data_IF_889439502563
#
_entry.id   IF_889439502563
#
_cell.length_a   1.000
_cell.length_b   1.000
_cell.length_c   1.000
_cell.angle_alpha   90.00
_cell.angle_beta   90.00
_cell.angle_gamma   90.00
#
_symmetry.space_group_name_H-M   'P 1'
#
loop_
_entity.id
_entity.type
_entity.pdbx_description
1 polymer ?
#
# COMPACT_ATOMS: atom_id res chain seq x y z
N UNK A 1 -14.83 -79.06 66.57
CA UNK A 1 -15.10 -77.74 67.08
C UNK A 1 -15.11 -77.23 68.94
N UNK A 2 -14.67 -78.67 69.68
CA UNK A 2 -14.58 -77.96 70.82
C UNK A 2 -13.58 -77.76 71.57
N UNK A 3 -12.98 -77.82 71.78
CA UNK A 3 -10.97 -77.30 71.95
C UNK A 3 -11.26 -75.51 71.83
N UNK A 4 -11.42 -75.45 70.60
CA UNK A 4 -11.80 -74.02 69.86
C UNK A 4 -12.68 -73.21 71.11
N UNK A 5 -13.77 -73.70 71.55
CA UNK A 5 -14.72 -73.15 72.49
C UNK A 5 -14.13 -72.69 73.52
N UNK A 6 -13.05 -73.43 74.04
CA UNK A 6 -12.87 -73.76 75.59
C UNK A 6 -11.51 -72.29 75.84
N UNK A 7 -10.99 -72.41 74.50
CA UNK A 7 -9.68 -71.66 74.49
C UNK A 7 -10.58 -69.83 74.10
N UNK A 8 -11.68 -70.00 73.89
CA UNK A 8 -12.21 -69.07 73.46
C UNK A 8 -13.15 -68.30 74.59
N UNK A 9 -13.68 -69.01 75.76
CA UNK A 9 -13.70 -68.89 77.34
C UNK A 9 -12.89 -67.98 77.77
N UNK A 10 -12.05 -68.36 78.22
CA UNK A 10 -10.78 -68.02 78.74
C UNK A 10 -10.10 -67.01 77.74
N UNK A 11 -10.05 -66.75 76.71
CA UNK A 11 -9.14 -65.31 76.18
C UNK A 11 -11.07 -64.44 76.11
N UNK A 12 -11.99 -64.80 76.06
CA UNK A 12 -13.27 -63.52 76.82
C UNK A 12 -13.03 -63.01 78.45
N UNK A 13 -12.45 -64.17 79.29
CA UNK A 13 -12.41 -63.80 80.27
C UNK A 13 -10.45 -62.85 80.58
N UNK A 14 -10.01 -63.26 79.86
CA UNK A 14 -8.57 -62.56 79.99
C UNK A 14 -8.09 -61.64 78.84
N UNK A 15 -9.37 -61.10 78.08
CA UNK A 15 -8.92 -60.69 76.79
C UNK A 15 -8.05 -59.50 76.73
N UNK A 16 -8.48 -58.78 77.68
CA UNK A 16 -7.59 -57.09 77.94
C UNK A 16 -6.18 -57.62 78.38
N UNK A 17 -5.78 -58.48 79.08
CA UNK A 17 -4.23 -59.24 79.42
C UNK A 17 -3.72 -59.50 78.31
N UNK A 18 -4.20 -59.90 76.76
CA UNK A 18 -3.48 -61.16 75.71
C UNK A 18 -3.52 -59.18 74.31
N UNK A 19 -5.13 -58.96 74.71
CA UNK A 19 -5.11 -57.81 73.26
C UNK A 19 -3.92 -56.86 73.56
N UNK A 20 -4.04 -56.13 75.15
CA UNK A 20 -2.99 -55.03 75.21
C UNK A 20 -1.17 -55.45 74.39
N UNK A 21 -0.20 -56.49 75.03
CA UNK A 21 0.88 -56.51 74.24
C UNK A 21 0.29 -56.85 73.06
N UNK A 22 -0.56 -57.68 72.25
CA UNK A 22 -0.65 -57.30 70.79
C UNK A 22 -0.70 -56.43 69.78
N UNK A 23 -1.95 -55.29 70.94
CA UNK A 23 -1.72 -53.90 70.11
C UNK A 23 -0.39 -53.03 70.16
N UNK A 24 0.22 -53.39 71.53
CA UNK A 24 1.58 -52.44 71.54
C UNK A 24 2.55 -53.20 70.70
N UNK A 25 2.48 -54.47 70.41
CA UNK A 25 3.23 -55.33 69.18
C UNK A 25 2.69 -55.00 67.67
N UNK A 26 1.72 -54.55 67.26
CA UNK A 26 1.54 -53.55 66.28
C UNK A 26 1.78 -52.76 65.72
N UNK A 27 1.46 -51.71 67.13
CA UNK A 27 1.65 -50.57 66.95
C UNK A 27 3.33 -50.15 66.71
N UNK A 28 4.21 -50.68 67.18
CA UNK A 28 5.90 -50.81 67.57
C UNK A 28 6.32 -51.26 66.16
N UNK A 29 5.77 -52.19 65.29
CA UNK A 29 5.91 -52.81 64.06
C UNK A 29 5.31 -51.69 63.18
N UNK A 30 3.89 -51.73 63.41
CA UNK A 30 3.45 -50.05 62.28
C UNK A 30 4.71 -49.42 62.40
N UNK A 31 4.54 -48.47 63.38
CA UNK A 31 6.04 -46.95 63.88
C UNK A 31 7.26 -47.77 63.07
N UNK A 32 7.72 -48.93 63.52
CA UNK A 32 9.25 -49.53 62.86
C UNK A 32 8.93 -49.00 61.16
N UNK A 33 7.74 -49.94 60.06
CA UNK A 33 7.46 -49.69 59.12
C UNK A 33 7.14 -48.07 58.80
N UNK A 34 7.01 -47.26 59.35
CA UNK A 34 6.14 -46.14 59.12
C UNK A 34 7.71 -45.59 58.62
N UNK A 35 8.24 -45.27 60.11
CA UNK A 35 10.02 -44.89 60.00
C UNK A 35 10.74 -45.15 59.08
N UNK A 36 10.85 -46.87 58.87
CA UNK A 36 11.65 -47.18 57.59
C UNK A 36 11.44 -46.45 56.15
N UNK A 37 9.89 -46.42 56.00
CA UNK A 37 9.52 -45.69 54.31
C UNK A 37 9.90 -44.43 54.69
N UNK A 38 9.65 -43.69 55.90
CA UNK A 38 9.88 -42.21 55.78
C UNK A 38 11.77 -41.63 55.52
N UNK A 39 12.64 -42.71 56.40
CA UNK A 39 14.02 -42.45 56.23
C UNK A 39 14.16 -43.32 54.50
N UNK A 40 13.57 -44.07 54.04
CA UNK A 40 13.62 -44.42 52.71
C UNK A 40 13.43 -43.06 51.66
N UNK A 41 12.03 -42.69 51.76
CA UNK A 41 11.94 -41.09 51.46
C UNK A 41 13.17 -40.29 51.40
N UNK A 42 13.17 -39.92 52.62
CA UNK A 42 14.19 -38.71 52.76
C UNK A 42 15.54 -39.16 52.37
N UNK A 43 16.03 -40.13 52.01
CA UNK A 43 17.24 -40.49 51.33
C UNK A 43 17.31 -40.41 49.96
N UNK A 44 15.92 -40.78 49.49
CA UNK A 44 15.82 -40.69 47.98
C UNK A 44 15.65 -39.55 47.78
N UNK A 45 14.66 -38.31 48.30
CA UNK A 45 14.45 -36.62 47.77
C UNK A 45 15.76 -36.64 48.13
N UNK A 46 16.88 -36.68 49.29
CA UNK A 46 18.00 -35.86 49.51
C UNK A 46 19.41 -36.25 48.27
N UNK A 47 19.20 -37.75 47.85
CA UNK A 47 19.44 -37.95 46.37
C UNK A 47 19.19 -37.13 45.15
N UNK A 48 17.71 -37.11 45.32
CA UNK A 48 17.52 -36.03 43.72
C UNK A 48 17.54 -34.77 43.88
N UNK A 49 17.37 -34.30 45.07
CA UNK A 49 18.11 -32.80 45.31
C UNK A 49 19.66 -32.63 45.51
N UNK A 50 20.44 -33.61 45.36
CA UNK A 50 21.98 -33.34 45.07
C UNK A 50 21.88 -33.89 44.06
N UNK A 51 21.45 -34.65 43.14
CA UNK A 51 21.44 -35.20 41.71
C UNK A 51 21.13 -33.47 40.61
N UNK A 52 20.01 -32.61 41.29
CA UNK A 52 19.99 -31.65 40.36
C UNK A 52 20.88 -30.59 40.78
N UNK A 53 21.51 -30.31 41.82
CA UNK A 53 22.19 -29.76 42.59
C UNK A 53 23.58 -29.71 41.74
N UNK A 54 23.81 -31.39 41.13
CA UNK A 54 25.26 -31.42 40.45
C UNK A 54 24.69 -31.02 39.35
N UNK A 55 23.91 -31.61 38.41
CA UNK A 55 23.22 -30.90 37.25
C UNK A 55 23.50 -29.50 37.38
N UNK A 56 22.57 -28.78 38.06
CA UNK A 56 22.74 -27.11 38.04
C UNK A 56 24.11 -26.44 37.95
N UNK A 57 25.20 -27.15 38.92
CA UNK A 57 27.06 -27.17 39.02
C UNK A 57 27.34 -27.59 37.73
N UNK A 58 26.99 -28.49 36.77
CA UNK A 58 27.14 -28.94 35.79
C UNK A 58 27.02 -27.98 34.47
N UNK A 59 25.84 -27.24 34.45
CA UNK A 59 25.19 -26.45 33.72
C UNK A 59 26.23 -24.71 33.74
N UNK A 60 26.35 -24.56 35.05
CA UNK A 60 26.91 -23.55 35.38
C UNK A 60 28.67 -23.31 35.62
N UNK A 61 29.18 -24.56 35.23
CA UNK A 61 30.38 -25.24 34.86
C UNK A 61 30.86 -24.84 33.26
N UNK A 62 29.71 -24.89 32.49
CA UNK A 62 29.88 -23.76 31.35
C UNK A 62 30.28 -22.55 31.20
N UNK A 63 31.37 -22.44 31.14
CA UNK A 63 32.27 -20.81 30.90
C UNK A 63 30.96 -20.28 29.64
N UNK A 64 30.85 -19.15 30.01
CA UNK A 64 30.07 -18.82 29.04
C UNK A 64 30.84 -18.36 27.49
N UNK A 65 31.00 -19.19 26.89
CA UNK A 65 31.77 -19.50 25.94
C UNK A 65 31.84 -17.94 24.79
N UNK A 66 33.56 -17.18 25.03
CA UNK A 66 33.83 -16.22 24.43
C UNK A 66 33.16 -16.11 23.15
N UNK A 67 31.46 -15.77 22.87
CA UNK A 67 30.89 -16.50 21.55
C UNK A 67 31.83 -15.09 20.45
N UNK A 68 33.22 -14.63 20.54
CA UNK A 68 33.59 -14.00 20.03
C UNK A 68 34.32 -13.97 18.77
N UNK A 69 34.07 -15.72 18.07
CA UNK A 69 34.29 -16.07 16.65
C UNK A 69 33.01 -15.89 16.02
N UNK A 70 31.75 -16.24 16.72
CA UNK A 70 29.91 -16.20 16.41
C UNK A 70 30.08 -14.32 15.80
N UNK A 71 30.43 -13.68 17.26
CA UNK A 71 30.22 -12.37 17.10
C UNK A 71 30.88 -11.53 16.24
N UNK A 72 32.40 -11.69 15.33
CA UNK A 72 33.33 -11.56 14.21
C UNK A 72 32.51 -11.87 13.41
N UNK A 73 32.01 -13.71 12.96
CA UNK A 73 30.94 -14.04 12.15
C UNK A 73 29.78 -12.64 11.88
N UNK A 74 29.37 -12.52 12.93
CA UNK A 74 28.08 -12.36 12.62
C UNK A 74 28.37 -10.76 12.21
N UNK A 75 28.87 -9.78 12.73
CA UNK A 75 29.23 -9.14 12.21
C UNK A 75 30.24 -8.80 11.01
N UNK A 76 30.97 -9.36 9.97
CA UNK A 76 31.17 -9.66 9.25
C UNK A 76 29.95 -9.92 8.20
N UNK A 77 29.06 -10.85 8.85
CA UNK A 77 27.84 -11.21 8.04
C UNK A 77 26.82 -9.87 7.55
N UNK A 78 26.49 -9.18 8.63
CA UNK A 78 25.95 -7.77 8.90
C UNK A 78 27.07 -6.66 7.65
N UNK A 79 28.24 -6.89 7.69
CA UNK A 79 28.95 -5.90 7.08
C UNK A 79 29.02 -6.15 5.51
N UNK A 80 28.96 -7.44 5.03
CA UNK A 80 28.76 -8.07 4.16
C UNK A 80 27.23 -8.01 3.18
N UNK A 81 26.32 -8.09 3.98
CA UNK A 81 25.31 -7.34 3.90
C UNK A 81 24.76 -6.35 3.49
N UNK A 82 25.10 -5.18 4.40
CA UNK A 82 25.07 -3.84 4.23
C UNK A 82 25.60 -3.10 3.05
N UNK A 83 26.93 -4.06 2.47
CA UNK A 83 27.82 -3.75 1.11
C UNK A 83 27.01 -4.26 0.02
N UNK A 84 26.24 -5.42 0.03
CA UNK A 84 24.78 -6.08 -0.87
C UNK A 84 23.77 -4.84 -0.95
N UNK A 85 23.23 -4.48 0.33
CA UNK A 85 22.18 -3.71 0.43
C UNK A 85 22.57 -1.80 -0.28
N UNK A 86 23.74 -1.66 0.02
CA UNK A 86 24.42 -0.44 -0.50
C UNK A 86 24.49 -0.32 -2.21
N UNK A 87 24.88 -1.45 -2.44
CA UNK A 87 25.50 -1.48 -4.32
C UNK A 87 23.89 -2.13 -4.87
N UNK A 88 23.12 -2.95 -4.12
CA UNK A 88 21.96 -2.40 -5.24
C UNK A 88 20.96 -1.16 -4.65
N UNK A 89 21.11 -0.39 -3.58
CA UNK A 89 20.55 1.16 -3.69
C UNK A 89 21.10 1.63 -4.55
N UNK A 90 22.41 2.24 -4.79
CA UNK A 90 23.42 2.50 -5.36
C UNK A 90 22.95 2.38 -7.16
N UNK A 91 22.80 1.21 -7.44
CA UNK A 91 22.40 0.50 -8.75
C UNK A 91 20.96 1.35 -9.06
N UNK A 92 20.22 1.11 -8.26
CA UNK A 92 18.86 1.33 -8.58
C UNK A 92 19.05 3.04 -8.70
N UNK A 93 19.39 3.76 -7.76
CA UNK A 93 19.37 5.38 -7.67
C UNK A 93 20.30 5.66 -9.44
N UNK A 94 21.66 5.44 -9.76
CA UNK A 94 21.71 5.60 -10.54
C UNK A 94 21.13 5.31 -12.11
N UNK A 95 20.33 4.39 -11.76
CA UNK A 95 19.77 4.21 -13.16
C UNK A 95 18.44 5.25 -12.89
N UNK A 96 17.83 5.53 -11.90
CA UNK A 96 17.21 6.58 -12.10
C UNK A 96 17.33 8.30 -12.35
N UNK A 97 18.53 8.41 -11.43
CA UNK A 97 18.99 9.65 -12.00
C UNK A 97 19.26 10.23 -13.12
N UNK A 98 19.62 9.30 -14.02
CA UNK A 98 19.75 9.48 -15.58
C UNK A 98 18.30 9.76 -16.15
N UNK A 99 16.91 9.77 -15.73
CA UNK A 99 15.33 10.24 -16.03
C UNK A 99 14.95 11.16 -15.33
N UNK A 100 15.35 11.30 -13.70
CA UNK A 100 14.91 11.75 -12.73
C UNK A 100 15.39 13.71 -12.39
N UNK A 101 15.61 13.62 -13.98
CA UNK A 101 16.13 15.36 -14.35
C UNK A 101 15.29 16.43 -14.12
N UNK A 102 16.44 17.73 -13.60
CA UNK A 102 14.93 18.68 -14.00
C UNK A 102 15.49 19.44 -15.43
N UNK A 103 14.64 19.92 -15.78
CA UNK A 103 14.30 20.45 -16.90
C UNK A 103 15.64 21.58 -17.40
N UNK A 104 15.93 21.35 -18.47
CA UNK A 104 17.28 22.28 -19.03
C UNK A 104 16.77 23.85 -19.22
N UNK A 105 15.67 24.19 -19.04
CA UNK A 105 15.00 25.05 -19.84
C UNK A 105 14.68 26.41 -18.13
N UNK A 106 15.03 25.80 -17.21
CA UNK A 106 15.09 26.23 -15.95
C UNK A 106 16.35 27.29 -15.79
N UNK A 107 16.34 28.59 -15.11
CA UNK A 107 17.74 28.93 -14.50
C UNK A 107 18.86 28.17 -14.33
N UNK A 108 20.01 28.42 -14.48
CA UNK A 108 21.40 27.83 -13.56
C UNK A 108 21.08 27.37 -12.48
N UNK A 109 21.06 28.42 -11.71
CA UNK A 109 21.13 28.58 -10.57
C UNK A 109 20.12 28.01 -9.61
N UNK A 110 19.09 27.98 -10.17
CA UNK A 110 17.90 27.29 -9.43
C UNK A 110 17.96 25.39 -9.94
N UNK A 111 19.10 25.47 -10.81
CA UNK A 111 19.29 24.02 -10.90
C UNK A 111 19.94 23.48 -10.13
N UNK A 112 20.93 24.30 -9.78
CA UNK A 112 22.36 23.79 -8.84
C UNK A 112 21.86 24.00 -7.44
N UNK A 113 20.77 24.42 -7.04
CA UNK A 113 20.03 24.49 -5.85
C UNK A 113 18.88 22.68 -5.64
N UNK A 114 18.38 23.02 -6.59
CA UNK A 114 17.35 21.69 -6.35
C UNK A 114 17.62 20.33 -7.01
N UNK A 115 19.34 20.39 -7.26
CA UNK A 115 19.91 19.38 -7.94
C UNK A 115 20.78 18.58 -6.08
N UNK A 116 20.71 19.58 -4.98
CA UNK A 116 20.98 19.23 -3.57
C UNK A 116 19.96 18.93 -2.97
N UNK A 117 18.57 19.27 -3.45
CA UNK A 117 17.70 19.52 -2.37
C UNK A 117 16.77 17.96 -2.13
N UNK A 118 17.56 16.95 -2.33
CA UNK A 118 17.36 15.46 -2.00
C UNK A 118 17.93 14.62 -0.56
N UNK A 119 17.20 14.16 -0.14
CA UNK A 119 15.84 13.85 0.48
C UNK A 119 14.54 15.01 0.55
N UNK A 120 13.45 15.12 -0.12
CA UNK A 120 12.69 16.35 0.13
C UNK A 120 12.08 16.44 0.88
N UNK A 121 11.88 15.39 2.05
CA UNK A 121 11.21 15.67 3.46
C UNK A 121 12.37 16.17 4.46
N UNK A 122 14.07 15.95 4.25
CA UNK A 122 14.46 16.53 4.97
C UNK A 122 15.32 17.92 4.43
N UNK A 123 14.74 18.58 3.31
CA UNK A 123 14.54 20.22 3.04
C UNK A 123 14.23 21.30 3.69
N UNK A 124 15.23 21.80 4.32
CA UNK A 124 14.90 23.34 5.06
C UNK A 124 14.89 24.15 4.45
N UNK A 125 15.63 24.38 3.18
CA UNK A 125 16.15 25.36 2.25
C UNK A 125 15.32 25.93 1.51
N UNK A 126 15.04 27.24 1.45
CA UNK A 126 13.80 27.74 0.75
C UNK A 126 14.03 28.49 -0.91
N UNK A 127 13.92 28.25 -1.94
CA UNK A 127 13.92 28.70 -3.38
C UNK A 127 13.67 30.24 -3.11
N UNK A 128 13.75 30.87 -3.65
CA UNK A 128 12.90 32.21 -4.07
C UNK A 128 11.80 32.78 -5.29
N UNK A 129 11.10 33.00 -4.61
CA UNK A 129 9.29 32.71 -5.54
C UNK A 129 9.39 33.39 -7.07
N UNK A 130 10.95 33.83 -7.25
CA UNK A 130 11.07 34.42 -8.75
C UNK A 130 10.92 33.12 -9.61
N UNK A 131 11.93 32.11 -8.91
CA UNK A 131 12.35 30.70 -9.39
C UNK A 131 10.85 29.73 -9.19
N UNK A 132 10.29 29.62 -8.24
CA UNK A 132 9.04 28.98 -8.13
C UNK A 132 8.07 29.27 -9.09
N UNK A 133 7.83 30.60 -9.33
CA UNK A 133 7.02 30.71 -10.59
C UNK A 133 7.68 30.67 -11.73
N UNK A 134 8.48 30.98 -12.47
CA UNK A 134 9.20 30.32 -13.44
C UNK A 134 9.14 28.98 -13.16
N UNK A 135 9.29 28.26 -12.48
CA UNK A 135 8.69 26.81 -12.62
C UNK A 135 7.21 26.25 -12.72
N UNK A 136 6.45 26.89 -12.24
CA UNK A 136 4.70 27.05 -12.11
C UNK A 136 4.44 27.23 -13.71
N UNK A 137 5.32 28.12 -14.36
CA UNK A 137 5.33 28.81 -15.50
C UNK A 137 5.50 27.76 -16.58
N UNK A 138 6.86 26.83 -16.39
CA UNK A 138 7.17 25.91 -17.07
C UNK A 138 6.34 24.94 -17.43
N UNK A 139 5.49 24.52 -15.52
CA UNK A 139 4.74 23.43 -16.48
C UNK A 139 3.54 23.48 -17.27
N UNK A 140 2.94 24.11 -17.18
CA UNK A 140 2.16 25.04 -17.91
C UNK A 140 2.01 24.29 -19.78
N UNK A 141 3.47 24.33 -19.95
CA UNK A 141 3.68 23.90 -20.94
C UNK A 141 4.66 22.89 -21.57
N UNK A 142 4.57 21.67 -20.05
CA UNK A 142 5.84 20.13 -20.06
C UNK A 142 4.50 19.14 -20.11
N UNK A 143 2.77 19.64 -19.35
CA UNK A 143 1.65 18.69 -19.19
C UNK A 143 1.31 18.84 -20.74
N UNK A 144 1.04 19.26 -21.84
CA UNK A 144 0.81 19.14 -23.12
C UNK A 144 1.70 18.26 -23.87
N UNK A 145 3.29 18.69 -23.83
CA UNK A 145 4.47 17.85 -24.53
C UNK A 145 4.91 16.66 -24.02
N UNK A 146 4.06 16.44 -22.64
CA UNK A 146 4.13 15.34 -22.23
C UNK A 146 2.74 14.27 -23.07
N UNK A 147 1.73 14.75 -23.18
CA UNK A 147 0.58 14.34 -23.79
C UNK A 147 0.93 14.16 -25.41
N UNK A 148 1.49 15.07 -25.82
CA UNK A 148 1.86 14.72 -27.47
C UNK A 148 3.09 13.71 -27.49
N UNK A 149 4.06 13.27 -26.33
CA UNK A 149 5.08 12.06 -26.54
C UNK A 149 4.21 10.89 -27.44
N UNK A 150 2.71 10.66 -26.55
CA UNK A 150 2.02 9.22 -26.87
C UNK A 150 1.04 9.47 -28.11
N UNK A 151 1.24 10.61 -28.66
CA UNK A 151 0.25 11.18 -30.06
C UNK A 151 -1.54 11.63 -28.74
N UNK A 152 -1.32 12.02 -27.86
CA UNK A 152 -2.50 12.27 -27.18
C UNK A 152 -3.04 14.29 -27.14
N UNK A 153 -3.88 14.49 -27.46
CA UNK A 153 -4.49 15.78 -26.96
C UNK A 153 -4.14 16.24 -26.01
N UNK A 154 -3.58 17.46 -25.83
CA UNK A 154 -3.79 18.28 -24.18
C UNK A 154 -4.88 19.07 -24.14
N UNK A 155 -6.11 19.22 -23.83
CA UNK A 155 -7.42 19.72 -23.74
C UNK A 155 -8.11 19.85 -22.34
N UNK A 156 -6.99 19.72 -20.89
CA UNK A 156 -8.66 19.46 -20.11
C UNK A 156 -9.46 20.39 -19.76
N UNK A 157 -10.36 19.98 -19.39
CA UNK A 157 -11.44 20.55 -18.68
C UNK A 157 -11.57 20.90 -17.66
N UNK A 158 -12.05 22.13 -17.53
CA UNK A 158 -11.38 23.06 -16.12
C UNK A 158 -12.65 21.28 -15.16
N UNK A 159 -11.67 21.24 -13.88
CA UNK A 159 -12.63 20.23 -12.89
C UNK A 159 -13.16 21.36 -11.93
N UNK A 160 -14.29 21.42 -12.86
CA UNK A 160 -15.66 22.17 -12.51
C UNK A 160 -16.11 21.24 -11.45
N UNK A 161 -16.59 21.66 -9.66
CA UNK A 161 -16.86 21.68 -8.99
C UNK A 161 -18.67 21.70 -9.47
N UNK A 162 -19.39 20.96 -9.65
CA UNK A 162 -20.70 20.44 -9.92
C UNK A 162 -21.00 21.35 -11.27
N UNK A 163 -21.14 20.80 -12.56
CA UNK A 163 -21.88 21.93 -13.22
C UNK A 163 -22.04 21.11 -14.78
N UNK A 164 -22.85 19.94 -14.93
CA UNK A 164 -23.41 19.41 -16.08
C UNK A 164 -24.13 20.86 -17.19
N UNK A 165 -23.86 21.72 -17.43
CA UNK A 165 -24.51 22.43 -18.13
C UNK A 165 -24.72 21.91 -19.31
N UNK A 166 -25.72 21.07 -19.62
CA UNK A 166 -25.57 20.58 -20.85
C UNK A 166 -26.23 21.97 -21.99
N UNK A 167 -25.58 21.83 -23.13
CA UNK A 167 -26.07 23.01 -24.15
C UNK A 167 -25.46 22.65 -25.08
N UNK A 168 -25.63 21.21 -25.40
CA UNK A 168 -25.52 21.39 -27.14
C UNK A 168 -26.85 21.99 -27.50
N UNK A 169 -26.60 22.93 -28.74
CA UNK A 169 -27.14 23.59 -29.75
C UNK A 169 -27.92 24.87 -29.29
N UNK A 170 -27.24 26.19 -29.54
CA UNK A 170 -27.88 27.12 -29.62
C UNK A 170 -26.76 27.95 -30.88
N UNK A 171 -26.67 28.38 -31.91
CA UNK A 171 -26.40 28.64 -32.66
C UNK A 171 -26.88 30.38 -32.41
N UNK A 172 -26.27 31.20 -32.42
CA UNK A 172 -26.16 32.91 -32.27
C UNK A 172 -25.20 33.18 -32.32
N UNK A 173 -24.55 33.63 -33.58
CA UNK A 173 -24.81 35.03 -34.47
C UNK A 173 -24.19 36.59 -33.83
N UNK A 174 -22.73 36.67 -33.89
CA UNK A 174 -22.57 38.05 -33.69
C UNK A 174 -21.13 38.44 -32.65
N UNK A 175 -19.93 38.50 -33.25
CA UNK A 175 -19.48 39.08 -32.65
C UNK A 175 -17.94 38.78 -32.25
N UNK A 176 -16.87 39.48 -33.57
CA UNK A 176 -15.62 39.44 -34.41
C UNK A 176 -14.61 39.16 -32.64
N UNK A 177 -13.49 38.22 -32.84
CA UNK A 177 -12.81 38.33 -31.87
C UNK A 177 -11.75 37.81 -33.02
N UNK A 178 -10.52 38.30 -32.82
CA UNK A 178 -9.38 39.07 -34.03
C UNK A 178 -8.53 37.47 -33.86
N UNK A 179 -8.78 36.92 -35.05
CA UNK A 179 -8.09 35.59 -35.44
C UNK A 179 -6.61 36.01 -35.36
N UNK A 180 -5.74 35.53 -34.06
CA UNK A 180 -4.20 35.67 -34.46
C UNK A 180 -3.78 34.17 -35.46
N UNK A 181 -3.68 34.06 -36.45
CA UNK A 181 -2.89 33.24 -37.39
C UNK A 181 -2.05 32.27 -37.23
N UNK A 182 -2.40 31.37 -36.90
CA UNK A 182 -0.74 30.31 -36.80
C UNK A 182 -1.13 28.86 -36.52
N UNK A 183 -0.72 28.21 -37.98
CA UNK A 183 -1.46 27.10 -38.63
C UNK A 183 -2.32 26.46 -39.05
N UNK A 184 -3.22 26.48 -40.09
CA UNK A 184 -3.76 25.54 -40.91
C UNK A 184 -2.93 24.05 -41.31
N UNK A 185 -3.22 23.11 -40.58
CA UNK A 185 -2.94 21.91 -40.79
C UNK A 185 -3.39 21.06 -39.30
N UNK A 186 -4.37 19.37 -40.15
CA UNK A 186 -4.66 18.50 -38.65
C UNK A 186 -5.73 18.74 -37.66
N UNK A 187 -6.64 19.82 -38.07
CA UNK A 187 -7.58 20.20 -36.91
C UNK A 187 -8.89 18.59 -36.74
N UNK A 188 -8.73 17.73 -37.71
CA UNK A 188 -9.62 16.66 -37.84
C UNK A 188 -9.27 15.34 -37.72
N UNK A 189 -7.55 15.23 -37.60
CA UNK A 189 -7.06 13.79 -37.64
C UNK A 189 -7.40 13.79 -35.96
N UNK A 190 -7.42 12.22 -36.27
CA UNK A 190 -7.87 11.80 -34.87
C UNK A 190 -7.00 11.36 -33.87
N UNK A 191 -7.32 11.45 -32.92
CA UNK A 191 -5.69 11.46 -32.15
C UNK A 191 -4.80 9.72 -31.99
N UNK A 192 -4.28 9.84 -32.07
CA UNK A 192 -3.26 8.44 -31.62
C UNK A 192 -3.99 7.64 -30.44
N UNK A 193 -3.72 8.56 -29.69
CA UNK A 193 -4.07 7.96 -27.89
C UNK A 193 -5.19 9.30 -27.77
N UNK A 194 -6.46 8.40 -27.47
CA UNK A 194 -7.42 9.04 -26.28
C UNK A 194 -6.98 9.24 -25.08
N UNK A 195 -7.18 10.29 -24.58
CA UNK A 195 -6.66 10.68 -22.81
C UNK A 195 -8.37 11.78 -22.93
N UNK A 196 -8.99 10.72 -22.09
CA UNK A 196 -9.86 11.35 -20.86
C UNK A 196 -9.63 13.64 -20.57
N UNK A 197 -10.31 14.14 -21.20
CA UNK A 197 -10.08 15.64 -20.27
C UNK A 197 -10.11 15.99 -19.31
N UNK A 198 -11.50 15.01 -18.41
CA UNK A 198 -11.68 15.19 -17.41
C UNK A 198 -10.34 14.68 -16.51
N UNK A 199 -10.03 13.63 -16.50
CA UNK A 199 -8.40 13.17 -15.66
C UNK A 199 -7.37 14.22 -16.08
N UNK A 200 -7.35 14.66 -17.26
CA UNK A 200 -6.03 16.00 -17.67
C UNK A 200 -6.29 16.84 -16.91
N UNK A 201 -7.69 17.85 -16.53
CA UNK A 201 -8.25 18.98 -15.65
C UNK A 201 -7.94 18.45 -14.03
N UNK A 202 -7.98 17.17 -13.64
CA UNK A 202 -7.88 16.08 -12.70
C UNK A 202 -5.97 16.55 -12.19
N UNK A 203 -5.10 16.19 -12.97
CA UNK A 203 -3.73 16.36 -12.90
C UNK A 203 -3.02 17.44 -13.38
N UNK A 204 -3.98 18.35 -13.81
CA UNK A 204 -3.38 20.06 -14.19
C UNK A 204 -3.38 20.34 -12.56
N UNK A 205 -4.47 20.18 -11.62
CA UNK A 205 -4.89 20.88 -10.51
C UNK A 205 -3.81 20.95 -9.73
N UNK A 206 -2.80 19.58 -9.82
CA UNK A 206 -1.82 19.04 -9.11
C UNK A 206 -0.85 19.71 -9.42
N UNK A 207 -0.58 20.91 -10.22
CA UNK A 207 0.50 21.77 -10.85
C UNK A 207 -0.40 23.00 -10.75
N UNK A 208 -1.10 23.52 -9.84
CA UNK A 208 -2.17 24.98 -10.33
C UNK A 208 -2.04 25.44 -8.97
N UNK A 209 -1.47 26.38 -8.77
CA UNK A 209 -1.60 26.96 -7.34
C UNK A 209 -2.25 28.38 -7.51
N UNK A 210 -3.06 28.88 -6.26
CA UNK A 210 -3.47 29.96 -5.95
C UNK A 210 -2.35 31.31 -6.21
N UNK A 211 -1.02 31.02 -5.76
CA UNK A 211 -0.60 31.88 -5.32
C UNK A 211 1.29 31.37 -5.93
N UNK A 212 2.11 31.82 -5.56
CA UNK A 212 3.48 31.44 -6.04
C UNK A 212 4.01 30.02 -5.15
N UNK A 213 4.12 29.14 -5.59
CA UNK A 213 4.55 27.89 -4.61
C UNK A 213 5.39 27.99 -3.86
N UNK A 214 5.33 27.35 -3.09
CA UNK A 214 6.29 26.67 -2.24
C UNK A 214 7.49 26.06 -3.01
N UNK A 215 8.90 25.84 -2.20
CA UNK A 215 9.79 24.91 -2.19
C UNK A 215 9.44 23.41 -1.90
N UNK A 216 8.93 23.15 -1.23
CA UNK A 216 8.23 21.83 -1.25
C UNK A 216 7.21 21.39 -1.78
N UNK A 217 6.47 22.36 -2.34
CA UNK A 217 4.98 22.21 -3.79
C UNK A 217 5.97 21.79 -4.96
N UNK A 218 6.81 22.91 -5.04
CA UNK A 218 8.17 22.80 -6.68
C UNK A 218 8.23 21.12 -6.81
N UNK A 219 9.02 20.84 -5.38
CA UNK A 219 10.00 19.45 -5.63
C UNK A 219 8.91 18.12 -5.46
N UNK A 220 7.69 18.31 -4.87
CA UNK A 220 6.57 17.22 -5.07
C UNK A 220 6.25 17.37 -6.24
N UNK A 221 5.71 18.59 -6.69
CA UNK A 221 5.27 18.79 -8.01
C UNK A 221 5.97 17.69 -9.06
N UNK A 222 7.11 18.08 -8.77
CA UNK A 222 8.51 17.32 -10.01
C UNK A 222 8.64 15.90 -10.05
N UNK A 223 8.59 16.22 -8.54
CA UNK A 223 8.15 14.21 -8.31
C UNK A 223 6.89 13.41 -9.27
N UNK A 224 6.25 14.05 -9.23
CA UNK A 224 4.58 13.56 -9.76
C UNK A 224 4.87 14.08 -11.39
N UNK A 225 5.74 15.12 -11.76
CA UNK A 225 6.20 15.28 -13.26
C UNK A 225 6.79 13.98 -13.60
N UNK A 226 7.76 13.55 -13.00
CA UNK A 226 8.64 12.45 -13.09
C UNK A 226 7.84 11.08 -13.44
N UNK A 227 6.95 11.18 -12.36
CA UNK A 227 6.03 9.74 -12.20
C UNK A 227 5.26 9.48 -13.52
N UNK A 228 4.33 11.12 -13.92
CA UNK A 228 3.94 11.15 -15.54
C UNK A 228 4.28 10.89 -16.60
N UNK A 229 6.02 11.54 -16.27
CA UNK A 229 6.79 11.03 -17.79
C UNK A 229 6.75 9.28 -17.56
N UNK A 230 7.40 9.04 -16.76
CA UNK A 230 7.37 7.77 -17.16
C UNK A 230 6.30 6.94 -17.26
N UNK A 231 5.03 6.73 -16.92
CA UNK A 231 4.13 6.66 -17.65
C UNK A 231 3.73 7.28 -19.08
N UNK A 232 4.00 7.81 -19.16
CA UNK A 232 3.41 8.60 -20.81
C UNK A 232 4.62 7.27 -21.14
N UNK A 233 5.78 7.47 -21.00
CA UNK A 233 7.02 6.49 -21.62
C UNK A 233 6.83 5.10 -21.56
N UNK A 234 5.95 4.20 -20.88
CA UNK A 234 5.72 2.75 -20.80
C UNK A 234 4.69 3.01 -21.90
N UNK A 235 3.47 3.83 -21.79
CA UNK A 235 2.77 3.75 -22.64
C UNK A 235 2.79 4.17 -24.15
N UNK A 236 3.94 5.03 -24.60
CA UNK A 236 4.65 4.92 -25.85
C UNK A 236 5.81 3.85 -25.96
N UNK A 237 6.34 3.09 -25.48
CA UNK A 237 7.10 1.94 -25.60
C UNK A 237 5.68 1.00 -26.05
N UNK A 238 5.18 0.58 -25.54
CA UNK A 238 3.63 -0.43 -25.48
C UNK A 238 3.20 0.16 -27.01
N UNK A 239 3.06 1.32 -27.02
CA UNK A 239 2.44 1.80 -28.62
C UNK A 239 3.87 1.37 -30.10
N UNK A 240 4.49 1.60 -29.54
CA UNK A 240 5.82 1.26 -30.26
C UNK A 240 5.93 2.63 -31.73
N UNK A 241 5.96 2.52 -32.68
CA UNK A 241 6.25 3.50 -34.00
C UNK A 241 4.54 3.23 -34.69
N UNK A 242 3.89 3.26 -34.23
CA UNK A 242 2.30 3.11 -34.44
C UNK A 242 2.01 4.40 -35.16
N UNK A 243 1.71 4.69 -36.36
CA UNK A 243 1.30 5.88 -36.69
C UNK A 243 -0.38 6.41 -36.88
N UNK A 244 -0.47 5.12 -37.28
CA UNK A 244 -2.49 5.00 -36.74
C UNK A 244 -3.28 4.47 -35.67
N UNK A 245 -4.24 5.14 -35.36
CA UNK A 245 -4.95 4.52 -34.02
C UNK A 245 -5.12 3.22 -34.34
N UNK A 246 -5.52 2.46 -35.60
CA UNK A 246 -5.75 1.00 -35.79
C UNK A 246 -4.50 0.38 -34.99
N UNK A 247 -3.82 0.25 -35.34
CA UNK A 247 -2.54 0.00 -34.74
C UNK A 247 -2.14 -0.54 -33.29
N UNK A 248 -2.14 1.22 -32.72
CA UNK A 248 -1.67 0.81 -31.35
C UNK A 248 -2.63 0.30 -30.43
N UNK A 249 -1.29 -0.34 -29.83
CA UNK A 249 -1.87 -0.94 -28.84
C UNK A 249 -2.57 -0.56 -27.38
N UNK A 250 -2.57 0.68 -26.99
CA UNK A 250 -2.87 1.43 -25.86
C UNK A 250 -3.96 2.98 -26.55
N UNK A 251 -5.41 2.69 -26.91
CA UNK A 251 -6.39 3.26 -27.66
C UNK A 251 -6.44 4.53 -26.70
N UNK A 252 -6.73 4.69 -25.40
CA UNK A 252 -7.68 5.07 -24.78
C UNK A 252 -7.07 5.11 -23.79
N UNK A 253 -6.73 6.46 -23.03
CA UNK A 253 -6.50 6.76 -21.23
C UNK A 253 -7.47 6.80 -20.71
N UNK A 254 -8.12 6.76 -19.71
CA UNK A 254 -9.61 6.79 -19.08
C UNK A 254 -9.31 7.19 -17.71
N UNK A 255 -8.05 7.17 -17.19
CA UNK A 255 -7.86 7.36 -15.76
C UNK A 255 -6.48 6.95 -15.65
N UNK A 256 -5.47 7.79 -15.08
CA UNK A 256 -4.30 7.63 -14.18
C UNK A 256 -4.93 8.77 -12.75
N UNK A 257 -4.35 8.00 -11.46
CA UNK A 257 -3.86 8.81 -10.51
C UNK A 257 -2.83 8.13 -9.93
N UNK A 258 -2.44 9.53 -9.29
CA UNK A 258 -0.85 9.09 -8.59
C UNK A 258 -1.06 9.68 -7.30
N UNK A 259 0.11 8.77 -6.24
CA UNK A 259 -0.06 9.46 -4.71
C UNK A 259 -1.27 9.14 -4.20
N UNK A 260 -1.79 10.61 -3.33
CA UNK A 260 -3.10 10.89 -2.43
C UNK A 260 -4.31 10.84 -3.19
N UNK A 261 -4.27 10.71 -4.63
CA UNK A 261 -5.70 10.71 -5.27
C UNK A 261 -6.05 9.22 -5.88
N UNK A 262 -4.92 8.46 -5.40
CA UNK A 262 -5.11 7.25 -5.90
C UNK A 262 -6.06 5.99 -5.01
N UNK A 263 -7.09 6.00 -5.39
CA UNK A 263 -8.01 4.76 -4.46
C UNK A 263 -7.50 3.60 -4.22
N UNK A 264 -7.77 3.05 -3.26
CA UNK A 264 -7.01 1.94 -2.99
C UNK A 264 -7.05 0.69 -3.56
N UNK A 265 -6.19 -0.46 -3.52
CA UNK A 265 -6.84 -1.65 -3.80
C UNK A 265 -8.41 -2.22 -3.21
N UNK A 266 -9.49 -2.64 -3.72
CA UNK A 266 -10.08 -3.23 -3.15
C UNK A 266 -9.38 -4.78 -2.96
N UNK A 267 -9.82 -4.77 -0.88
CA UNK A 267 -9.20 -6.29 -1.12
C UNK A 267 -10.02 -7.45 -1.26
N UNK A 268 -10.62 -7.57 -2.03
CA UNK A 268 -11.76 -8.37 -2.91
C UNK A 268 -10.60 -8.83 -4.07
N UNK A 269 -10.62 -10.41 -3.95
CA UNK A 269 -9.86 -11.48 -4.66
C UNK A 269 -10.05 -11.39 -6.10
N UNK A 270 -8.99 -11.27 -6.96
CA UNK A 270 -9.29 -11.43 -8.29
C UNK A 270 -10.52 -11.84 -8.71
N UNK A 271 -11.34 -11.48 -9.09
CA UNK A 271 -12.52 -11.75 -10.07
C UNK A 271 -12.86 -12.08 -11.28
N UNK A 272 -12.03 -12.69 -11.86
CA UNK A 272 -11.72 -13.50 -13.77
C UNK A 272 -13.09 -14.03 -13.71
N UNK A 273 -14.22 -12.74 -14.05
CA UNK A 273 -15.10 -12.86 -13.99
C UNK A 273 -15.48 -13.68 -15.75
N UNK A 274 -15.87 -15.11 -15.31
CA UNK A 274 -15.86 -15.83 -16.63
C UNK A 274 -17.33 -14.99 -17.35
N UNK A 275 -17.58 -15.45 -18.50
CA UNK A 275 -19.25 -15.50 -18.65
C UNK A 275 -19.72 -17.06 -17.82
N UNK A 276 -20.44 -16.37 -17.24
CA UNK A 276 -21.92 -17.53 -16.67
C UNK A 276 -22.50 -17.82 -17.94
N UNK A 277 -22.91 -19.24 -19.17
CA UNK A 277 -24.21 -18.91 -19.21
C UNK A 277 -25.14 -18.96 -18.48
N UNK A 278 -26.31 -18.18 -19.42
CA UNK A 278 -27.40 -17.67 -18.92
C UNK A 278 -28.34 -19.15 -18.31
N UNK A 279 -28.94 -19.16 -17.21
CA UNK A 279 -29.66 -19.90 -16.77
C UNK A 279 -31.16 -20.05 -17.99
N UNK A 280 -30.84 -21.76 -17.94
CA UNK A 280 -32.62 -21.97 -19.04
C UNK A 280 -33.49 -21.28 -18.28
N UNK A 281 -34.77 -20.37 -18.98
CA UNK A 281 -35.76 -20.34 -18.74
C UNK A 281 -36.30 -21.48 -18.42
N UNK A 282 -37.44 -21.46 -17.26
CA UNK A 282 -38.46 -22.40 -16.64
C UNK A 282 -38.48 -22.29 -15.13
N UNK A 283 -38.83 -21.50 -14.32
CA UNK A 283 -39.52 -21.45 -13.50
C UNK A 283 -40.36 -20.21 -12.72
N UNK A 284 -41.17 -19.85 -13.55
CA UNK A 284 -42.62 -19.05 -12.39
C UNK A 284 -42.66 -19.35 -11.05
N UNK A 285 -42.49 -18.00 -10.43
CA UNK A 285 -43.52 -17.65 -9.32
C UNK A 285 -43.01 -17.60 -8.40
N UNK A 286 -42.72 -16.02 -7.64
CA UNK A 286 -43.07 -15.40 -6.30
C UNK A 286 -43.07 -14.12 -6.28
N UNK A 287 -44.34 -13.65 -5.98
CA UNK A 287 -44.40 -12.54 -5.84
C UNK A 287 -43.89 -11.68 -4.42
N UNK A 288 -42.75 -11.18 -3.83
CA UNK A 288 -42.65 -11.05 -2.76
C UNK A 288 -42.51 -9.34 -2.56
N UNK A 289 -43.37 -9.02 -2.13
CA UNK A 289 -43.79 -8.11 -1.24
C UNK A 289 -42.43 -6.92 -0.82
N UNK A 290 -42.36 -5.24 -1.75
CA UNK A 290 -41.37 -4.72 -1.39
C UNK A 290 -41.26 -4.15 0.66
N UNK A 291 -40.37 -3.80 1.26
CA UNK A 291 -40.49 -3.09 2.51
C UNK A 291 -40.86 -0.79 2.21
N UNK A 292 -41.59 -0.55 2.76
CA UNK A 292 -41.12 0.67 3.07
C UNK A 292 -39.94 1.52 3.61
N UNK A 293 -39.69 2.12 3.01
CA UNK A 293 -38.27 3.23 3.42
C UNK A 293 -38.69 4.43 4.70
N UNK A 294 -38.29 4.68 6.04
CA UNK A 294 -38.31 5.54 7.08
C UNK A 294 -37.51 7.30 5.83
N UNK A 295 -38.52 8.23 6.34
CA UNK A 295 -38.11 9.51 6.16
C UNK A 295 -37.08 9.93 6.64
N UNK A 296 -36.16 10.90 6.07
CA UNK A 296 -35.45 11.58 6.77
C UNK A 296 -35.90 13.22 7.68
N UNK A 297 -35.64 13.04 9.34
CA UNK A 297 -36.17 14.16 10.23
C UNK A 297 -34.90 15.22 9.71
N UNK A 298 -35.38 16.64 9.71
CA UNK A 298 -34.74 17.67 9.32
C UNK A 298 -34.26 18.34 10.72
N UNK A 299 -33.28 18.69 10.98
CA UNK A 299 -33.20 19.53 12.59
C UNK A 299 -31.90 20.52 12.63
N UNK A 300 -32.38 21.92 13.08
CA UNK A 300 -31.48 22.93 13.11
C UNK A 300 -30.24 23.24 13.07
N UNK A 301 -30.16 24.79 12.42
CA UNK A 301 -29.10 25.38 12.74
C UNK A 301 -28.15 25.86 13.91
N UNK A 302 -26.85 26.10 13.61
CA UNK A 302 -26.07 26.41 14.64
C UNK A 302 -24.82 27.21 14.33
N UNK A 303 -25.02 28.47 14.15
CA UNK A 303 -24.36 29.85 14.39
C UNK A 303 -23.52 30.12 15.22
N UNK A 304 -22.45 29.94 14.79
CA UNK A 304 -21.24 30.40 15.66
C UNK A 304 -20.17 31.31 15.42
N UNK A 305 -19.76 32.68 15.16
CA UNK A 305 -19.34 33.58 14.85
C UNK A 305 -17.92 33.26 15.55
N UNK A 306 -16.38 33.25 15.65
CA UNK A 306 -15.11 34.52 16.12
C UNK A 306 -14.48 34.76 15.49
N UNK A 307 -14.17 35.82 15.47
CA UNK A 307 -12.84 36.60 15.23
C UNK A 307 -11.97 36.53 14.79
N UNK A 308 -11.15 37.21 13.84
CA UNK A 308 -9.68 37.07 13.48
C UNK A 308 -8.84 37.61 14.36
N UNK A 309 -7.47 37.03 14.33
CA UNK A 309 -6.36 37.06 15.08
C UNK A 309 -5.09 36.91 14.25
N UNK A 310 -3.84 37.88 13.92
CA UNK A 310 -3.27 37.86 13.12
C UNK A 310 -1.99 36.62 13.61
N UNK A 311 -1.51 35.86 12.55
CA UNK A 311 -0.49 35.33 12.43
C UNK A 311 0.64 35.90 13.67
N UNK A 312 1.44 35.00 14.17
CA UNK A 312 2.87 35.07 14.34
C UNK A 312 3.56 33.59 13.12
N UNK A 313 4.22 33.97 12.71
CA UNK A 313 5.54 34.06 11.67
C UNK A 313 6.21 32.61 12.52
N UNK A 314 6.22 31.66 12.48
CA UNK A 314 7.07 30.48 13.62
C UNK A 314 7.24 29.60 12.28
N UNK A 315 8.84 29.77 12.01
CA UNK A 315 9.15 28.72 10.83
C UNK A 315 8.79 27.11 11.17
N UNK A 316 8.26 26.66 9.99
CA UNK A 316 8.13 25.32 10.31
C UNK A 316 9.52 24.34 9.85
N UNK A 317 10.11 23.78 11.09
CA UNK A 317 10.70 22.99 10.53
C UNK A 317 9.96 21.35 10.68
N UNK A 318 9.16 21.35 10.39
CA UNK A 318 7.81 20.16 10.18
C UNK A 318 7.73 19.99 9.10
N UNK A 319 7.51 18.95 8.50
CA UNK A 319 6.57 18.35 7.30
C UNK A 319 5.41 18.89 7.27
N UNK A 320 5.13 19.40 6.54
CA UNK A 320 3.93 20.00 6.08
C UNK A 320 3.01 18.64 5.27
N UNK A 321 2.55 18.57 6.74
CA UNK A 321 1.65 17.15 6.22
C UNK A 321 0.33 17.24 5.73
N UNK A 322 0.02 18.28 5.04
CA UNK A 322 -1.37 18.02 4.22
C UNK A 322 -0.05 17.98 2.66
N UNK A 323 0.93 18.25 2.84
CA UNK A 323 1.25 17.97 1.45
C UNK A 323 1.94 16.82 0.82
N UNK A 324 2.00 15.69 2.29
CA UNK A 324 2.61 14.56 2.27
C UNK A 324 1.97 13.57 2.53
N UNK A 325 0.73 13.55 3.31
CA UNK A 325 -0.60 12.90 4.01
C UNK A 325 -0.94 12.20 2.74
N UNK A 326 -1.04 10.42 2.76
CA UNK A 326 -1.49 9.53 1.80
C UNK A 326 -1.16 9.45 0.32
N UNK A 327 0.19 10.51 0.27
CA UNK A 327 1.18 10.63 -0.52
C UNK A 327 1.60 8.95 -1.01
N UNK A 328 2.52 8.27 -0.15
CA UNK A 328 3.59 7.61 -0.06
C UNK A 328 2.50 5.65 0.29
N UNK A 329 2.93 5.05 0.14
CA UNK A 329 2.64 3.96 1.00
C UNK A 329 3.30 2.92 1.32
N UNK A 330 3.18 2.10 2.46
CA UNK A 330 3.71 1.69 3.41
C UNK A 330 4.24 -0.11 2.81
N UNK A 331 4.73 -1.34 3.68
CA UNK A 331 4.86 -2.45 2.36
C UNK A 331 3.62 -3.41 2.91
N UNK A 332 2.57 -2.72 3.17
CA UNK A 332 0.99 -3.69 2.97
C UNK A 332 0.09 -2.59 2.48
N UNK A 333 0.57 -2.00 1.19
CA UNK A 333 0.25 -1.21 0.64
C UNK A 333 -1.39 -0.27 0.78
N UNK A 334 -1.11 0.32 2.07
CA UNK A 334 -1.68 1.29 2.64
C UNK A 334 -1.27 2.42 2.84
N UNK A 335 -2.21 3.38 2.77
CA UNK A 335 -1.61 5.20 2.84
C UNK A 335 -1.05 5.52 3.77
N UNK A 336 0.55 5.91 3.73
CA UNK A 336 0.85 6.81 4.79
C UNK A 336 0.25 7.86 5.12
N UNK A 337 -0.47 8.12 6.76
CA UNK A 337 -0.85 9.09 7.23
C UNK A 337 -0.78 10.38 7.95
N UNK A 338 1.01 9.45 9.09
CA UNK A 338 1.37 10.06 10.40
C UNK A 338 2.86 10.55 9.59
N UNK A 339 3.51 11.51 10.15
CA UNK A 339 4.60 11.66 10.27
C UNK A 339 6.13 10.91 10.24
N UNK A 340 5.71 10.43 11.40
CA UNK A 340 6.66 9.56 11.92
C UNK A 340 6.93 8.49 10.98
N UNK A 341 6.03 7.40 10.92
CA UNK A 341 6.15 6.60 9.68
C UNK A 341 6.39 6.81 8.63
N UNK A 342 6.24 7.83 8.25
CA UNK A 342 6.53 8.65 6.56
C UNK A 342 8.04 8.65 6.47
N UNK A 343 8.89 9.34 7.78
CA UNK A 343 10.22 9.30 7.58
C UNK A 343 10.85 7.97 7.71
N UNK A 344 10.55 7.39 8.15
CA UNK A 344 10.82 5.92 8.72
C UNK A 344 10.71 5.55 7.12
N UNK A 345 9.72 5.19 6.44
CA UNK A 345 9.95 4.43 4.97
C UNK A 345 10.42 5.17 3.34
N UNK A 346 10.40 6.25 3.40
CA UNK A 346 11.15 7.31 2.74
C UNK A 346 12.03 7.25 2.51
N UNK A 347 12.76 6.89 3.68
CA UNK A 347 14.39 7.07 3.83
C UNK A 347 15.19 6.50 3.09
N UNK A 348 14.89 5.42 2.47
CA UNK A 348 15.86 4.53 1.58
C UNK A 348 14.80 4.75 0.09
N UNK A 349 13.61 3.89 0.05
CA UNK A 349 12.93 4.42 -1.27
C UNK A 349 11.53 4.76 -0.83
N UNK A 350 10.87 6.02 -1.81
CA UNK A 350 9.35 5.88 -1.85
C UNK A 350 8.30 5.36 -2.88
N UNK A 351 7.67 4.82 -2.06
CA UNK A 351 6.38 4.04 -2.78
C UNK A 351 5.24 5.35 -3.01
N UNK A 352 5.19 5.41 -4.59
CA UNK A 352 4.08 6.05 -4.94
C UNK A 352 3.41 5.54 -5.63
N UNK A 353 1.98 5.44 -5.14
CA UNK A 353 1.30 4.41 -5.51
C UNK A 353 0.52 5.11 -6.36
N UNK A 354 -0.09 4.32 -7.78
CA UNK A 354 -0.14 4.41 -9.05
C UNK A 354 -1.39 3.58 -9.58
N UNK A 355 -2.80 3.99 -10.06
CA UNK A 355 -3.54 3.39 -10.63
C UNK A 355 -3.70 3.97 -12.03
N UNK A 356 -3.60 3.12 -12.88
CA UNK A 356 -4.02 3.58 -14.33
C UNK A 356 -4.96 3.08 -14.89
N UNK A 357 -6.22 3.16 -15.53
CA UNK A 357 -7.05 2.54 -16.10
C UNK A 357 -7.25 2.59 -17.66
N UNK A 358 -6.85 2.12 -18.51
CA UNK A 358 -6.81 1.86 -20.22
C UNK A 358 -7.39 1.23 -20.82
N UNK A 359 -7.95 1.60 -22.19
CA UNK A 359 -8.64 0.69 -23.71
C UNK A 359 -7.48 0.56 -24.17
N UNK A 360 -7.11 -0.84 -23.94
CA UNK A 360 -5.61 -1.19 -24.52
C UNK A 360 -6.41 -2.93 -25.40
N UNK A 361 -5.68 -2.76 -26.94
CA UNK A 361 -5.72 -4.24 -27.12
C UNK A 361 -5.29 -5.57 -26.68
N UNK A 362 -6.50 -6.32 -25.94
CA UNK A 362 -5.94 -7.47 -25.13
C UNK A 362 -4.64 -8.36 -25.78
N UNK A 363 -4.35 -8.38 -26.68
CA UNK A 363 -3.49 -9.35 -27.04
C UNK A 363 -1.98 -8.62 -26.88
N UNK A 364 -1.66 -7.32 -26.50
CA UNK A 364 -0.60 -6.68 -26.24
C UNK A 364 -0.28 -5.95 -24.97
N UNK A 365 -1.09 -6.58 -23.77
CA UNK A 365 -1.16 -6.45 -22.80
C UNK A 365 0.00 -6.99 -22.01
N UNK A 366 0.72 -8.50 -22.38
CA UNK A 366 2.11 -9.01 -21.87
C UNK A 366 2.99 -7.38 -22.03
N UNK A 367 2.62 -7.47 -23.41
CA UNK A 367 4.15 -6.18 -23.85
C UNK A 367 4.05 -4.73 -22.64
N UNK A 368 2.54 -4.42 -22.39
CA UNK A 368 2.45 -3.82 -21.56
C UNK A 368 3.36 -4.03 -19.96
N UNK A 369 3.00 -5.07 -19.51
CA UNK A 369 3.15 -5.52 -18.14
C UNK A 369 4.74 -5.63 -18.34
N UNK A 370 5.47 -5.73 -19.19
CA UNK A 370 7.00 -5.89 -19.70
C UNK A 370 7.70 -4.53 -19.85
N UNK A 371 6.98 -3.49 -20.51
CA UNK A 371 7.31 -2.18 -20.18
C UNK A 371 7.34 -1.67 -19.35
N UNK A 372 6.41 -1.73 -18.45
CA UNK A 372 6.24 -1.55 -16.63
C UNK A 372 7.39 -2.10 -15.98
N UNK A 373 7.35 -3.14 -16.29
CA UNK A 373 9.10 -3.55 -15.37
C UNK A 373 10.18 -3.23 -16.01
N UNK A 374 10.17 -2.84 -17.03
CA UNK A 374 11.43 -2.68 -17.65
C UNK A 374 11.86 -0.82 -17.75
N UNK A 375 10.57 0.10 -17.36
CA UNK A 375 10.90 1.26 -17.14
C UNK A 375 11.87 1.61 -16.16
N UNK A 376 12.51 2.71 -16.25
CA UNK A 376 13.90 3.00 -15.40
C UNK A 376 13.26 3.49 -14.03
N UNK A 377 12.02 3.77 -14.07
CA UNK A 377 11.23 4.24 -12.93
C UNK A 377 10.29 2.79 -12.86
N UNK A 378 10.47 1.94 -12.24
CA UNK A 378 9.99 0.38 -12.49
C UNK A 378 8.04 0.60 -11.78
N UNK A 379 7.09 0.55 -12.95
CA UNK A 379 6.22 0.38 -12.04
C UNK A 379 5.82 -0.73 -12.05
N UNK A 380 5.76 -1.55 -10.27
CA UNK A 380 5.11 -2.52 -9.81
C UNK A 380 3.89 -2.79 -9.78
N UNK A 381 3.55 -3.45 -10.66
CA UNK A 381 1.72 -4.39 -10.51
C UNK A 381 1.16 -5.08 -9.54
N UNK A 382 0.42 -4.72 -8.76
CA UNK A 382 0.07 -5.66 -8.07
C UNK A 382 -1.09 -6.10 -8.09
N UNK A 383 -2.17 -4.96 -8.69
CA UNK A 383 -3.21 -5.50 -9.41
C UNK A 383 -3.75 -5.30 -10.70
N UNK A 384 -4.03 -6.22 -11.39
CA UNK A 384 -4.74 -6.35 -12.56
C UNK A 384 -5.96 -6.67 -12.71
N UNK A 385 -6.83 -5.60 -13.01
CA UNK A 385 -8.41 -6.08 -13.28
C UNK A 385 -8.79 -6.03 -14.87
N UNK A 386 -9.19 -6.89 -15.21
CA UNK A 386 -10.41 -6.95 -16.84
C UNK A 386 -11.71 -6.87 -16.65
N UNK A 387 -11.36 -5.40 -17.71
CA UNK A 387 -12.95 -4.82 -17.97
C UNK A 387 -13.80 -5.06 -16.41
N UNK A 388 -13.07 -3.80 -15.76
CA UNK A 388 -14.00 -3.28 -14.18
C UNK A 388 -14.86 -2.61 -14.82
N UNK A 389 -16.33 -2.87 -13.76
CA UNK A 389 -17.43 -1.93 -14.54
C UNK A 389 -16.48 -0.38 -14.49
N UNK A 390 -17.53 0.10 -14.97
CA UNK A 390 -17.56 1.94 -14.49
C UNK A 390 -18.06 1.95 -13.11
N UNK A 391 -16.80 2.36 -11.75
CA UNK A 391 -17.36 2.60 -11.19
C UNK A 391 -18.27 3.86 -10.52
N UNK A 392 -19.39 3.70 -11.30
CA UNK A 392 -20.64 4.83 -10.81
C UNK A 392 -20.05 5.60 -9.52
N UNK A 393 -18.88 6.46 -8.93
CA UNK A 393 -18.79 7.06 -7.72
C UNK A 393 -17.76 8.23 -8.74
N UNK A 394 -18.22 7.99 -9.54
CA UNK A 394 -17.57 9.75 -10.25
C UNK A 394 -18.62 10.56 -10.57
N UNK A 395 -20.04 10.55 -10.45
CA UNK A 395 -20.80 11.60 -10.09
C UNK A 395 -21.33 11.21 -9.03
N UNK A 396 -21.20 12.89 -8.04
CA UNK A 396 -21.07 12.99 -7.02
C UNK A 396 -22.98 12.62 -6.74
N UNK A 397 -23.07 12.31 -5.14
CA UNK A 397 -24.40 12.34 -4.60
C UNK A 397 -25.40 13.19 -4.85
N UNK A 398 -26.04 13.52 -6.00
CA UNK A 398 -27.13 14.39 -6.31
C UNK A 398 -28.15 14.31 -7.54
N UNK A 399 -27.99 13.39 -8.08
CA UNK A 399 -29.27 13.27 -9.19
C UNK A 399 -29.52 11.97 -8.58
N UNK A 400 -30.62 11.95 -8.10
CA UNK A 400 -31.82 10.78 -8.39
C UNK A 400 -32.39 10.70 -9.91
N UNK A 401 -31.23 10.13 -10.65
CA UNK A 401 -32.20 9.40 -11.56
C UNK A 401 -32.21 7.91 -11.62
N UNK A 402 -33.78 7.38 -11.76
CA UNK A 402 -34.03 6.43 -11.26
C UNK A 402 -33.11 5.40 -12.43
N UNK A 403 -32.15 4.55 -12.13
CA UNK A 403 -31.67 3.51 -13.01
C UNK A 403 -31.88 2.07 -12.28
N UNK A 404 -33.22 2.08 -12.57
CA UNK A 404 -33.53 0.60 -12.43
C UNK A 404 -33.90 -0.60 -13.71
N UNK A 405 -32.22 -0.29 -14.61
CA UNK A 405 -32.15 -0.83 -15.99
C UNK A 405 -31.58 -1.89 -15.27
N UNK A 406 -32.80 -3.43 -15.50
CA UNK A 406 -32.49 -4.49 -15.46
C UNK A 406 -30.98 -4.83 -16.20
N UNK A 407 -30.39 -5.79 -15.52
CA UNK A 407 -29.22 -6.33 -16.31
C UNK A 407 -29.34 -7.37 -17.41
N UNK A 408 -30.14 -6.54 -18.50
CA UNK A 408 -30.26 -7.82 -19.44
C UNK A 408 -28.56 -7.86 -20.05
N UNK A 409 -27.80 -9.08 -20.20
CA UNK A 409 -26.32 -9.30 -20.90
C UNK A 409 -27.40 -8.70 -22.34
N UNK A 410 -26.32 -7.65 -22.71
CA UNK A 410 -26.18 -7.12 -23.68
C UNK A 410 -25.25 -8.16 -24.65
N UNK A 411 -26.38 -8.94 -25.51
CA UNK A 411 -25.67 -9.97 -26.99
C UNK A 411 -24.65 -8.70 -27.17
N UNK A 412 -23.75 -8.98 -27.60
CA UNK A 412 -22.41 -8.57 -27.89
C UNK A 412 -22.76 -8.83 -29.76
N UNK A 413 -22.29 -7.78 -30.58
CA UNK A 413 -22.29 -7.83 -31.52
C UNK A 413 -21.06 -8.64 -32.22
N UNK A 414 -21.32 -8.80 -33.74
CA UNK A 414 -19.98 -10.11 -34.32
C UNK A 414 -18.89 -9.36 -34.74
N UNK A 415 -19.24 -7.50 -34.69
CA UNK A 415 -17.98 -6.55 -34.55
C UNK A 415 -17.62 -6.22 -33.14
N UNK A 416 -18.61 -6.48 -31.78
CA UNK A 416 -17.98 -6.57 -30.54
C UNK A 416 -16.87 -7.35 -30.31
N UNK A 417 -17.46 -8.73 -30.92
CA UNK A 417 -16.86 -9.91 -30.65
C UNK A 417 -15.08 -10.13 -31.34
N UNK A 418 -15.45 -9.43 -32.18
CA UNK A 418 -13.88 -9.31 -33.10
C UNK A 418 -13.53 -8.44 -32.60
N UNK A 419 -13.94 -7.45 -31.56
CA UNK A 419 -12.78 -5.97 -31.60
C UNK A 419 -12.39 -6.95 -29.84
N UNK A 420 -10.54 -6.79 -30.05
CA UNK A 420 -9.57 -7.26 -28.86
C UNK A 420 -9.52 -6.17 -27.75
N UNK A 421 -9.86 -4.65 -28.23
CA UNK A 421 -9.89 -3.83 -27.35
C UNK A 421 -10.57 -4.03 -25.80
N UNK A 422 -10.32 -4.13 -24.86
CA UNK A 422 -10.55 -4.58 -23.22
C UNK A 422 -10.26 -3.46 -22.78
N UNK A 423 -11.41 -2.69 -21.36
CA UNK A 423 -10.44 -1.77 -20.42
C UNK A 423 -9.64 -2.92 -19.47
N UNK A 424 -8.88 -2.38 -19.23
CA UNK A 424 -7.85 -2.97 -18.36
C UNK A 424 -7.35 -1.72 -16.90
N UNK A 425 -7.34 -1.78 -15.78
CA UNK A 425 -7.27 -1.96 -14.83
C UNK A 425 -5.34 -1.74 -13.86
N UNK A 426 -4.66 -1.39 -14.06
CA UNK A 426 -3.24 -1.82 -13.37
C UNK A 426 -3.27 -0.73 -11.83
N UNK A 427 -3.28 -1.43 -10.81
CA UNK A 427 -2.56 -0.74 -9.54
C UNK A 427 -1.17 -1.40 -9.38
N UNK A 428 -0.27 -0.66 -9.01
CA UNK A 428 0.75 -0.37 -8.35
C UNK A 428 1.42 0.38 -7.70
N UNK A 429 3.02 -0.26 -7.82
CA UNK A 429 3.63 0.72 -6.68
C UNK A 429 5.33 1.56 -7.96
N UNK A 430 5.39 2.72 -8.14
CA UNK A 430 6.75 3.07 -8.36
C UNK A 430 7.48 3.90 -7.59
N UNK A 431 8.61 3.44 -7.12
CA UNK A 431 9.68 3.44 -6.37
C UNK A 431 10.51 4.60 -6.74
N UNK A 432 10.74 5.83 -6.16
CA UNK A 432 11.41 6.87 -6.04
C UNK A 432 12.69 6.75 -5.31
N UNK A 433 13.87 6.07 -5.15
CA UNK A 433 14.74 5.72 -4.30
C UNK A 433 15.62 7.35 -4.12
N UNK A 434 15.74 6.97 -3.02
CA UNK A 434 16.83 8.80 -2.46
C UNK A 434 18.29 8.20 -2.54
N UNK A 435 19.17 9.44 -2.26
CA UNK A 435 20.94 9.02 -2.86
C UNK A 435 21.41 8.32 -1.68
N UNK A 436 21.95 6.93 -1.66
CA UNK A 436 22.64 6.28 -0.26
C UNK A 436 22.71 7.35 0.35
N UNK A 437 22.64 6.75 1.25
CA UNK A 437 23.39 7.28 3.05
C UNK A 437 23.91 6.26 3.49
N UNK A 438 24.96 6.36 3.81
CA UNK A 438 25.76 5.53 5.54
C UNK A 438 24.98 5.66 6.71
N UNK A 439 24.64 6.46 6.70
CA UNK A 439 23.90 6.70 8.26
C UNK A 439 22.35 5.57 8.36
N UNK A 440 21.69 5.84 6.86
CA UNK A 440 20.88 4.90 6.92
C UNK A 440 21.67 3.45 6.75
N UNK A 441 22.25 3.30 5.97
CA UNK A 441 22.53 1.80 5.76
C UNK A 441 22.93 1.00 7.68
N UNK A 442 23.86 2.31 8.32
CA UNK A 442 24.22 1.92 9.87
C UNK A 442 22.89 1.54 11.02
N UNK A 443 21.60 2.11 10.56
CA UNK A 443 20.59 2.66 11.57
C UNK A 443 20.89 3.77 12.33
N UNK A 444 21.41 4.84 11.81
CA UNK A 444 21.25 5.93 12.97
C UNK A 444 20.92 6.74 12.57
N UNK A 445 20.19 6.70 10.98
CA UNK A 445 19.02 7.85 10.77
C UNK A 445 18.20 6.67 10.06
N UNK A 446 16.75 7.03 10.18
CA UNK A 446 15.46 6.19 10.63
C UNK A 446 14.74 5.33 11.66
N UNK A 447 13.87 6.08 12.14
CA UNK A 447 13.23 5.04 13.19
C UNK A 447 13.34 3.50 12.63
N UNK A 448 13.48 2.95 14.00
CA UNK A 448 13.34 1.39 13.67
C UNK A 448 11.87 1.09 12.42
N UNK A 449 12.34 0.48 11.74
CA UNK A 449 11.23 -0.08 10.90
C UNK A 449 10.75 -0.84 11.67
N UNK A 450 8.96 -0.76 11.68
CA UNK A 450 8.12 -1.49 12.64
C UNK A 450 8.59 -2.86 12.19
N UNK A 451 8.79 -3.71 12.94
CA UNK A 451 8.55 -5.22 13.12
C UNK A 451 8.28 -6.01 12.33
N UNK A 452 8.13 -6.37 10.54
CA UNK A 452 7.35 -6.62 9.95
C UNK A 452 6.28 -7.54 10.93
N UNK A 453 4.80 -7.23 10.57
CA UNK A 453 3.60 -7.74 11.57
C UNK A 453 3.89 -9.15 11.09
N UNK A 454 4.25 -9.83 11.78
CA UNK A 454 4.41 -11.43 12.28
C UNK A 454 3.27 -11.96 11.15
N UNK A 455 3.66 -12.25 10.12
CA UNK A 455 3.03 -13.01 9.07
C UNK A 455 2.72 -14.35 10.01
N UNK A 456 1.24 -14.18 10.59
CA UNK A 456 0.75 -15.35 10.69
C UNK A 456 0.76 -16.32 9.50
N UNK A 457 1.94 -17.23 9.33
CA UNK A 457 2.14 -18.24 8.68
C UNK A 457 1.59 -19.12 9.12
N UNK A 458 0.38 -19.76 8.88
CA UNK A 458 -0.70 -20.74 9.50
C UNK A 458 0.46 -21.87 9.12
N UNK A 459 0.91 -22.01 10.91
CA UNK A 459 1.44 -22.95 10.85
C UNK A 459 1.13 -24.17 10.44
N UNK A 460 1.19 -24.77 9.21
CA UNK A 460 1.08 -26.24 8.95
C UNK A 460 1.94 -27.70 9.28
N UNK A 461 1.14 -27.91 10.74
CA UNK A 461 1.60 -29.16 11.66
C UNK A 461 1.52 -29.67 10.28
N UNK A 462 2.10 -30.62 9.08
CA UNK A 462 2.38 -31.67 8.73
C UNK A 462 2.38 -32.61 9.31
N UNK A 463 1.17 -33.36 10.48
CA UNK A 463 1.39 -34.15 10.81
C UNK A 463 1.33 -35.28 9.75
N UNK A 464 2.62 -36.15 9.98
CA UNK A 464 2.88 -37.47 9.15
C UNK A 464 2.17 -38.61 10.06
N UNK A 465 1.20 -39.50 9.70
CA UNK A 465 0.67 -40.57 10.61
C UNK A 465 0.46 -41.32 9.47
#
# INVERSE_FOLDING_TARGET
MDQVKDILGVIKRQHFWFLSPLLLIVGFVGWMMATKKLNGEFEKWKGDAAGLVSQMNSVKSFTPHPNEEYHQAMEKLISDRMDNVRAAWEKKWERQKEVLKWPSSLAPEFLAKVETMRPIETVTDRIPSTYTLAYASYIKKALPELAERIGAKWAPTASGRGGFSGTFGRREEGGASTRSNTNTGDEDAPALVEWNPANQGMLESRFTWPAAPTTKEVLYAQEDLWVLSSLMEIIKRTNGDAVVRSQVPVKEIQDIQLGKDVTPPSKQELKVLRPTPPPLEGEEGEEATAPTAPEPTFGPDSSSSSSGEGLPTTAPTEIDLELVKNRYYDEFYEPIADQETLLAYVTVAKRIPVRMRLVIDERHLNKLLVECANAPMTFEVQQLRFNPPVASGFLGAGAGLDLRGSAQAKKLTTDEYLNYNRTVELFGIIYVFNPVSEEVLRGEKGGELPPPAEAALPVRETVWR
#
